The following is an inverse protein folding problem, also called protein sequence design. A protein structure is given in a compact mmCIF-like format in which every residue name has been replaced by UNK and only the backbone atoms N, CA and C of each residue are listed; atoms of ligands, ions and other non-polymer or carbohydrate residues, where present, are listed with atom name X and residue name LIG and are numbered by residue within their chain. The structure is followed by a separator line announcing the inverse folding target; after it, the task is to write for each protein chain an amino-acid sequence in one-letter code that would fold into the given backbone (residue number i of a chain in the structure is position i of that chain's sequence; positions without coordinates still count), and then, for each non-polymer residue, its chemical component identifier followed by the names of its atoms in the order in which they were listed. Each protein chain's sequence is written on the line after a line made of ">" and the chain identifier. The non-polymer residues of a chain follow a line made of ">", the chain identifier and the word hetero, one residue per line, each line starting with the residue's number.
data_IF_448463619380
#
_entry.id   IF_448463619380
#
_cell.length_a   1.000
_cell.length_b   1.000
_cell.length_c   1.000
_cell.angle_alpha   90.00
_cell.angle_beta   90.00
_cell.angle_gamma   90.00
#
_symmetry.space_group_name_H-M   'P 1'
#
loop_
_entity.id
_entity.type
_entity.pdbx_description
1 polymer ?
#
# COMPACT_ATOMS: atom_id res chain seq x y z
N UNK A 1 -2.75 -7.18 -7.88
CA UNK A 1 -3.87 -7.09 -7.67
C UNK A 1 -3.88 -9.35 -7.22
N UNK A 2 -4.45 -10.05 -7.00
CA UNK A 2 -4.42 -11.27 -6.96
C UNK A 2 -5.29 -11.86 -8.19
N UNK A 3 -4.63 -12.52 -8.87
CA UNK A 3 -5.44 -13.01 -9.78
C UNK A 3 -7.01 -13.88 -9.66
N UNK A 4 -7.69 -14.23 -11.12
CA UNK A 4 -8.55 -15.54 -10.37
C UNK A 4 -8.65 -16.62 -9.73
N UNK A 5 -9.06 -17.28 -9.12
CA UNK A 5 -8.59 -18.34 -8.21
C UNK A 5 -8.23 -19.27 -9.89
N UNK A 6 -6.76 -19.74 -9.20
CA UNK A 6 -6.19 -20.87 -9.83
C UNK A 6 -4.90 -20.55 -10.16
N UNK A 7 -4.88 -19.20 -10.63
CA UNK A 7 -3.99 -18.16 -11.38
C UNK A 7 -2.91 -17.45 -10.69
N UNK A 8 -3.07 -17.59 -9.19
CA UNK A 8 -1.54 -17.08 -8.40
C UNK A 8 -0.68 -17.52 -8.64
N UNK A 9 -0.22 -17.91 -9.18
CA UNK A 9 0.95 -19.26 -9.40
C UNK A 9 1.98 -18.12 -9.75
N UNK A 10 2.44 -17.03 -10.16
CA UNK A 10 3.66 -16.47 -9.88
C UNK A 10 3.67 -15.68 -8.49
N UNK A 11 3.07 -16.47 -7.63
CA UNK A 11 3.64 -15.78 -5.96
C UNK A 11 3.89 -17.10 -5.28
N UNK A 12 4.98 -17.11 -4.89
CA UNK A 12 5.25 -18.50 -4.06
C UNK A 12 4.79 -18.67 -2.77
N UNK A 13 3.72 -19.48 -2.08
CA UNK A 13 2.63 -19.23 -0.77
C UNK A 13 2.88 -20.22 -0.25
N UNK A 14 3.98 -21.29 -0.66
CA UNK A 14 4.45 -22.27 0.06
C UNK A 14 4.75 -21.92 2.00
N UNK A 15 5.88 -21.45 2.00
CA UNK A 15 6.31 -20.83 3.28
C UNK A 15 5.12 -20.36 3.97
N UNK A 16 4.30 -19.70 3.24
CA UNK A 16 2.95 -18.77 4.28
C UNK A 16 2.39 -20.05 4.98
N UNK A 17 1.83 -20.95 3.57
CA UNK A 17 1.17 -22.23 3.74
C UNK A 17 1.94 -22.75 5.13
N UNK A 18 2.54 -23.22 4.94
CA UNK A 18 3.66 -24.74 6.11
C UNK A 18 3.48 -23.45 7.00
N UNK A 19 3.49 -21.80 7.45
CA UNK A 19 3.62 -21.38 8.70
C UNK A 19 2.15 -21.25 9.43
N UNK A 20 0.86 -21.16 8.42
CA UNK A 20 -0.17 -21.59 8.97
C UNK A 20 -0.96 -23.07 9.25
N UNK A 21 -0.39 -23.67 8.53
CA UNK A 21 -0.53 -25.52 9.28
C UNK A 21 0.74 -25.76 10.23
N UNK A 22 1.56 -25.10 10.58
CA UNK A 22 2.02 -25.07 12.06
C UNK A 22 1.36 -24.23 12.78
N UNK A 23 0.70 -23.49 13.24
CA UNK A 23 -0.25 -22.41 13.69
C UNK A 23 -1.51 -22.84 13.86
N UNK A 24 -2.01 -24.07 13.11
CA UNK A 24 -3.20 -24.57 13.60
C UNK A 24 -2.82 -25.37 14.36
N UNK A 25 -1.94 -26.44 14.32
CA UNK A 25 -1.46 -27.73 14.43
C UNK A 25 -0.96 -27.65 16.30
N UNK A 26 -0.29 -25.69 16.61
CA UNK A 26 0.39 -25.68 18.01
C UNK A 26 1.85 -26.26 17.92
N UNK A 27 2.00 -26.31 16.37
CA UNK A 27 3.64 -26.84 16.58
C UNK A 27 4.72 -25.53 15.55
N UNK A 28 4.50 -24.22 16.34
CA UNK A 28 5.59 -22.92 15.42
C UNK A 28 6.72 -23.19 16.22
N UNK A 29 7.45 -23.55 15.47
CA UNK A 29 9.42 -23.04 15.40
C UNK A 29 9.10 -21.55 16.14
N UNK A 30 10.20 -21.65 17.15
CA UNK A 30 10.49 -20.52 18.04
C UNK A 30 10.99 -19.01 17.04
N UNK A 31 10.08 -18.38 17.35
CA UNK A 31 10.24 -16.97 16.61
C UNK A 31 11.89 -16.68 16.46
N UNK A 32 12.37 -16.17 15.28
CA UNK A 32 13.93 -15.64 15.24
C UNK A 32 13.33 -14.04 15.54
N UNK A 33 13.71 -13.74 16.39
CA UNK A 33 14.07 -11.80 16.89
C UNK A 33 14.86 -11.60 15.92
N UNK A 34 15.30 -11.60 15.12
CA UNK A 34 16.13 -10.79 13.85
C UNK A 34 15.41 -10.33 13.01
N UNK A 35 14.93 -9.13 13.07
CA UNK A 35 14.08 -8.50 11.98
C UNK A 35 14.97 -7.68 10.77
N UNK A 36 16.07 -7.89 10.52
CA UNK A 36 16.85 -7.26 10.13
C UNK A 36 16.53 -7.12 8.37
N UNK A 37 16.06 -6.69 7.30
CA UNK A 37 16.03 -6.58 6.34
C UNK A 37 14.22 -6.15 6.12
N UNK A 38 13.82 -6.24 7.12
CA UNK A 38 12.03 -5.55 7.36
C UNK A 38 11.47 -3.89 7.34
N UNK A 39 11.11 -3.91 6.21
CA UNK A 39 11.18 -2.57 5.97
C UNK A 39 9.55 -2.01 6.76
N UNK A 40 10.01 -1.38 7.84
CA UNK A 40 8.54 -0.67 8.98
C UNK A 40 8.74 0.33 7.81
N UNK A 41 6.77 0.55 7.89
CA UNK A 41 6.38 2.00 7.93
C UNK A 41 4.85 2.14 8.55
N UNK A 42 4.62 3.79 8.48
CA UNK A 42 3.73 3.87 9.41
C UNK A 42 2.83 5.26 8.44
N UNK A 43 1.56 5.11 8.02
CA UNK A 43 0.61 5.99 7.68
C UNK A 43 1.17 7.34 8.12
N UNK A 44 1.67 8.26 7.05
CA UNK A 44 2.19 9.75 7.60
C UNK A 44 0.33 10.61 6.98
N UNK A 45 -0.19 9.81 6.43
CA UNK A 45 -1.31 10.72 5.98
C UNK A 45 -2.20 9.88 5.23
N UNK A 46 -3.85 10.57 4.77
CA UNK A 46 -4.31 9.92 4.07
C UNK A 46 -4.85 11.13 3.28
N UNK A 47 -5.41 10.80 1.51
CA UNK A 47 -5.84 11.03 0.69
C UNK A 47 -7.39 11.20 0.30
N UNK A 48 -8.24 12.17 0.63
CA UNK A 48 -9.52 12.03 0.55
C UNK A 48 -10.24 12.70 -0.70
N UNK A 49 -10.70 11.85 -1.91
CA UNK A 49 -11.30 12.28 -2.52
C UNK A 49 -12.73 12.91 -2.13
N UNK A 50 -13.02 14.35 -2.11
CA UNK A 50 -14.11 15.24 -1.52
C UNK A 50 -15.21 15.01 -2.71
N UNK A 51 -14.59 15.92 -3.97
CA UNK A 51 -15.37 16.18 -4.95
C UNK A 51 -15.09 15.48 -6.38
N UNK A 52 -16.01 15.70 -7.34
CA UNK A 52 -15.64 15.22 -8.70
C UNK A 52 -14.16 16.00 -9.40
N UNK A 53 -13.95 17.27 -8.70
CA UNK A 53 -12.96 17.90 -9.18
C UNK A 53 -11.39 17.36 -8.80
N UNK A 54 -11.51 16.30 -7.93
CA UNK A 54 -10.36 15.43 -7.03
C UNK A 54 -9.25 15.16 -8.75
N UNK A 55 -8.19 15.78 -8.11
CA UNK A 55 -6.95 14.93 -9.45
C UNK A 55 -5.75 14.41 -8.62
N UNK A 56 -6.44 13.04 -9.09
CA UNK A 56 -4.38 12.41 -8.37
C UNK A 56 -3.18 12.25 -9.27
N UNK A 57 -2.61 13.04 -8.97
CA UNK A 57 -0.72 12.49 -9.79
C UNK A 57 -0.47 11.91 -9.83
N UNK A 58 -0.77 10.49 -9.63
CA UNK A 58 -0.17 9.53 -10.17
C UNK A 58 -0.52 8.67 -12.04
N UNK A 59 -0.06 7.86 -11.95
CA UNK A 59 -0.10 7.05 -13.40
C UNK A 59 -1.29 5.77 -12.42
N UNK A 60 -2.32 5.34 -13.52
CA UNK A 60 -3.46 4.59 -13.02
C UNK A 60 -3.05 3.45 -12.93
N UNK A 61 -1.66 2.94 -13.21
CA UNK A 61 -0.60 1.66 -12.80
C UNK A 61 0.30 1.58 -11.94
N UNK A 62 0.11 2.67 -11.13
CA UNK A 62 1.42 2.69 -10.34
C UNK A 62 1.01 1.74 -9.07
N UNK A 63 2.23 1.24 -8.80
CA UNK A 63 2.30 -0.30 -7.83
C UNK A 63 2.37 0.26 -6.35
N UNK A 64 1.68 -0.23 -5.77
CA UNK A 64 2.27 -0.03 -4.25
C UNK A 64 3.40 0.08 -3.76
N UNK A 65 3.77 0.31 -2.81
CA UNK A 65 5.01 1.27 -1.81
C UNK A 65 6.09 2.08 -3.25
N UNK A 66 5.09 2.31 -4.43
CA UNK A 66 6.37 3.24 -5.13
C UNK A 66 6.36 4.07 -4.78
N UNK A 67 7.88 4.99 -4.96
CA UNK A 67 8.39 6.02 -3.84
C UNK A 67 7.57 7.48 -4.38
N UNK A 68 7.51 8.54 -3.26
CA UNK A 68 7.30 9.56 -3.60
C UNK A 68 8.35 10.62 -3.76
N UNK A 69 8.94 11.69 -4.28
CA UNK A 69 9.55 12.69 -4.09
C UNK A 69 9.14 13.75 -3.07
N UNK A 70 9.75 14.42 -2.44
CA UNK A 70 9.48 15.29 -1.20
C UNK A 70 9.57 16.65 -2.12
N UNK A 71 8.25 17.51 -1.86
CA UNK A 71 7.73 18.31 -2.58
C UNK A 71 6.98 18.32 -3.61
N UNK A 72 6.90 16.79 -4.06
CA UNK A 72 5.26 16.14 -5.28
C UNK A 72 4.14 16.51 -4.91
N UNK A 73 3.59 17.03 -5.67
CA UNK A 73 1.99 17.48 -5.69
C UNK A 73 1.21 15.98 -6.15
N UNK A 74 0.85 15.11 -5.08
CA UNK A 74 0.20 14.10 -4.83
C UNK A 74 -1.14 14.24 -5.38
N UNK A 75 -1.70 15.32 -5.24
CA UNK A 75 -3.42 15.09 -5.40
C UNK A 75 -3.99 17.15 -5.15
N UNK A 76 -5.11 17.15 -5.50
CA UNK A 76 -5.77 18.47 -5.48
C UNK A 76 -7.12 17.54 -5.71
N UNK A 77 -8.16 19.13 -5.18
CA UNK A 77 -9.60 18.84 -5.30
C UNK A 77 -10.09 20.06 -4.78
N UNK A 78 -11.04 20.97 -5.25
CA UNK A 78 -11.92 21.83 -4.88
C UNK A 78 -11.80 22.31 -3.46
N UNK A 79 -11.91 23.27 -3.45
CA UNK A 79 -12.03 24.39 -1.76
C UNK A 79 -10.34 24.48 -1.66
N UNK A 80 -9.76 24.71 -2.38
CA UNK A 80 -8.10 24.47 -2.24
C UNK A 80 -7.46 23.16 -1.42
N UNK A 81 -8.17 22.66 -1.44
CA UNK A 81 -7.04 20.98 -1.01
C UNK A 81 -6.14 20.53 -1.60
N UNK A 82 -4.99 20.28 -1.32
CA UNK A 82 -3.78 20.13 -1.68
C UNK A 82 -2.75 18.81 -1.28
N UNK A 83 -2.94 17.98 -1.94
CA UNK A 83 -1.80 17.02 -0.72
C UNK A 83 -0.14 17.52 -1.62
N UNK A 84 0.88 17.83 -0.50
CA UNK A 84 2.57 17.69 -1.61
C UNK A 84 2.88 16.96 -0.30
N UNK A 85 3.92 15.68 -0.78
CA UNK A 85 4.75 15.00 -0.11
C UNK A 85 5.38 16.25 0.62
N UNK A 86 5.73 15.62 2.07
CA UNK A 86 6.48 16.20 2.85
C UNK A 86 7.59 15.51 3.61
N UNK A 87 7.22 14.26 3.70
CA UNK A 87 7.77 13.19 4.19
C UNK A 87 9.09 12.62 3.79
N UNK A 88 10.25 12.59 3.74
CA UNK A 88 11.34 11.81 3.20
C UNK A 88 11.45 10.39 3.22
N UNK A 89 11.67 9.70 2.12
CA UNK A 89 11.28 8.39 1.65
C UNK A 89 9.55 8.06 1.57
N UNK A 90 8.71 8.59 1.15
CA UNK A 90 7.33 8.54 1.96
C UNK A 90 7.27 7.15 0.71
N UNK A 91 5.88 6.64 0.37
CA UNK A 91 5.96 5.71 -0.24
C UNK A 91 4.11 5.50 -0.47
N UNK A 92 3.89 5.63 -1.46
CA UNK A 92 1.89 5.20 -1.97
C UNK A 92 1.89 4.11 -1.61
N UNK A 93 0.21 3.51 -0.80
CA UNK A 93 -0.09 2.74 -0.62
C UNK A 93 -1.58 2.63 -1.10
N UNK A 94 -2.38 1.53 -1.34
CA UNK A 94 -3.51 1.34 -2.08
C UNK A 94 -3.85 2.56 -2.89
N UNK A 95 -3.23 3.10 -4.08
CA UNK A 95 -3.61 4.07 -5.15
C UNK A 95 -4.50 3.21 -5.89
N UNK A 96 -6.00 4.14 -5.40
CA UNK A 96 -6.87 4.30 -6.27
C UNK A 96 -7.42 5.50 -6.98
N UNK A 97 -7.31 6.01 -8.48
CA UNK A 97 -7.83 7.15 -8.64
C UNK A 97 -9.45 6.65 -8.77
N UNK A 98 -9.94 5.68 -8.98
CA UNK A 98 -11.41 5.78 -9.23
C UNK A 98 -12.21 5.35 -7.93
N UNK A 99 -11.71 6.04 -6.97
CA UNK A 99 -12.23 6.10 -5.55
C UNK A 99 -13.72 6.88 -5.85
N UNK A 100 -14.71 6.30 -4.96
CA UNK A 100 -15.66 7.15 -4.59
C UNK A 100 -15.62 8.71 -4.28
N UNK A 101 -16.51 9.50 -3.61
CA UNK A 101 -16.39 10.85 -3.03
C UNK A 101 -16.54 10.40 -1.75
N UNK A 102 -15.30 10.06 -0.84
CA UNK A 102 -15.80 10.10 0.42
C UNK A 102 -16.45 11.06 1.42
N UNK A 103 -16.48 10.82 2.66
CA UNK A 103 -17.05 11.99 3.68
C UNK A 103 -16.38 13.12 3.78
#
# INVERSE_FOLDING_TARGET
>A
RPGPFGQNQQVNLAPLRLRLEQIIEGREPELDENLEGLQLFSVAREVIKRTDAFTFNLADAVENFSPLEKGYVLAEDAGGSRWVVEEDGARIIFPNPKVKNGP
#
